data_IF_965515335513
#
_entry.id   IF_965515335513
#
_cell.length_a   1.000
_cell.length_b   1.000
_cell.length_c   1.000
_cell.angle_alpha   90.00
_cell.angle_beta   90.00
_cell.angle_gamma   90.00
#
_symmetry.space_group_name_H-M   'P 1'
#
loop_
_entity.id
_entity.type
_entity.pdbx_description
1 polymer ?
#
# COMPACT_ATOMS: atom_id res chain seq x y z
N UNK A 1 -8.70 -5.98 -4.13
CA UNK A 1 -7.48 -5.68 -3.95
C UNK A 1 -7.69 -4.45 -3.37
N UNK A 2 -7.60 -4.21 -1.90
CA UNK A 2 -7.44 -2.92 -1.37
C UNK A 2 -6.02 -2.41 -1.07
N UNK A 3 -5.43 -1.39 -1.87
CA UNK A 3 -4.21 -0.96 -0.94
C UNK A 3 -4.02 0.70 -1.10
N UNK A 4 -3.46 0.87 0.15
CA UNK A 4 -3.29 1.96 1.01
C UNK A 4 -1.66 2.14 1.17
N UNK A 5 -1.42 3.59 0.89
CA UNK A 5 -0.60 4.02 1.26
C UNK A 5 -0.07 5.57 1.42
N UNK A 6 1.25 5.79 1.78
CA UNK A 6 1.49 7.54 1.79
C UNK A 6 2.19 7.82 1.11
N UNK A 7 2.31 9.05 0.90
CA UNK A 7 3.04 9.84 0.08
C UNK A 7 4.26 9.81 0.00
N UNK A 8 5.01 9.47 -0.37
CA UNK A 8 6.81 9.14 -0.35
C UNK A 8 7.13 10.74 -0.75
N UNK A 9 8.39 11.47 0.03
CA UNK A 9 8.92 12.69 -0.63
C UNK A 9 10.09 11.80 -1.18
N UNK A 10 10.66 10.62 -1.22
CA UNK A 10 11.58 10.20 -2.32
C UNK A 10 11.14 9.98 -3.59
N UNK A 11 11.68 10.03 -4.86
CA UNK A 11 11.47 10.47 -6.36
C UNK A 11 10.89 8.94 -6.69
N UNK A 12 12.29 8.14 -6.47
CA UNK A 12 12.07 6.48 -6.68
C UNK A 12 10.88 5.12 -5.85
N UNK A 13 11.29 5.71 -4.47
CA UNK A 13 9.86 5.53 -4.01
C UNK A 13 8.47 5.74 -4.44
N UNK A 14 8.55 7.11 -4.59
CA UNK A 14 7.00 7.63 -5.32
C UNK A 14 6.90 6.72 -6.45
N UNK A 15 7.48 6.40 -7.79
CA UNK A 15 7.34 6.05 -8.63
C UNK A 15 6.98 4.37 -8.78
N UNK A 16 7.57 3.87 -7.56
CA UNK A 16 7.41 2.25 -7.28
C UNK A 16 5.96 2.42 -6.91
N UNK A 17 5.48 3.44 -5.78
CA UNK A 17 3.91 2.86 -5.43
C UNK A 17 2.83 3.62 -5.97
N UNK A 18 3.38 4.96 -7.48
CA UNK A 18 2.56 5.01 -8.55
C UNK A 18 2.34 4.20 -9.17
N UNK A 19 3.10 2.85 -10.00
CA UNK A 19 2.99 1.88 -10.55
C UNK A 19 2.52 0.85 -9.95
N UNK A 20 2.41 0.77 -8.59
CA UNK A 20 1.56 -0.08 -7.69
C UNK A 20 0.06 -0.13 -7.74
N UNK A 21 -0.05 1.53 -7.37
CA UNK A 21 -1.47 1.69 -7.59
C UNK A 21 -1.94 1.31 -9.02
N UNK A 22 -1.07 1.67 -9.94
CA UNK A 22 -1.85 1.45 -11.32
C UNK A 22 -2.13 -0.17 -11.21
N UNK A 23 -1.07 -0.85 -11.05
CA UNK A 23 -1.52 -2.32 -11.48
C UNK A 23 -2.92 -2.74 -10.44
N UNK A 24 -2.90 -2.20 -9.49
CA UNK A 24 -4.00 -2.99 -8.51
C UNK A 24 -5.34 -2.18 -9.28
N UNK A 25 -5.56 -1.02 -9.35
CA UNK A 25 -6.43 -0.67 -10.58
C UNK A 25 -6.75 -1.48 -11.76
N UNK A 26 -5.70 -1.73 -12.32
CA UNK A 26 -5.93 -2.13 -13.98
C UNK A 26 -6.33 -3.70 -13.72
N UNK A 27 -6.22 -4.82 -11.98
CA UNK A 27 -6.31 -6.29 -11.93
C UNK A 27 -8.07 -6.05 -11.11
N UNK A 28 -8.59 -4.63 -11.30
CA UNK A 28 -10.11 -4.49 -10.55
C UNK A 28 -10.13 -4.56 -9.09
N UNK A 29 -9.03 -4.18 -8.58
CA UNK A 29 -9.19 -3.45 -7.17
C UNK A 29 -8.85 -1.77 -7.02
N UNK A 30 -8.83 -1.66 -5.83
CA UNK A 30 -9.49 -0.43 -5.43
C UNK A 30 -8.28 0.34 -4.69
N UNK A 31 -7.90 1.14 -5.09
CA UNK A 31 -6.30 1.87 -3.97
C UNK A 31 -7.00 3.25 -3.20
N UNK A 32 -6.44 3.05 -1.89
CA UNK A 32 -7.01 4.56 -1.17
C UNK A 32 -5.22 5.45 -1.39
N UNK A 33 -5.55 6.90 -1.28
CA UNK A 33 -4.28 7.57 -0.49
C UNK A 33 -4.21 7.96 0.22
N UNK A 34 -4.04 7.98 1.83
CA UNK A 34 -3.93 8.40 2.81
C UNK A 34 -3.01 9.64 3.13
N UNK A 35 -3.29 11.09 3.61
CA UNK A 35 -2.73 11.79 4.21
C UNK A 35 -2.21 11.70 5.02
N UNK A 36 -0.45 11.63 5.54
CA UNK A 36 0.53 11.44 6.95
C UNK A 36 0.46 12.53 7.62
N UNK A 37 -1.02 13.62 7.61
CA UNK A 37 -1.25 14.78 8.39
C UNK A 37 -2.61 14.04 8.89
N UNK A 38 -3.21 12.83 8.52
CA UNK A 38 -4.72 12.33 9.52
C UNK A 38 -4.58 11.04 10.23
N UNK A 39 -5.21 10.99 11.33
CA UNK A 39 -4.79 9.75 12.37
C UNK A 39 -4.28 8.73 11.41
N UNK A 40 -5.26 8.51 10.69
CA UNK A 40 -5.18 6.84 9.31
C UNK A 40 -3.83 6.92 9.06
N UNK A 41 -3.56 7.71 8.41
CA UNK A 41 -2.11 7.87 8.18
C UNK A 41 -1.15 7.91 8.98
N UNK A 42 -1.34 7.99 10.02
CA UNK A 42 -0.16 8.21 11.34
C UNK A 42 -0.10 7.08 11.78
N UNK A 43 -1.28 5.78 12.08
CA UNK A 43 -1.25 4.87 11.83
C UNK A 43 -0.76 3.97 10.57
N UNK A 44 -1.34 4.20 9.60
CA UNK A 44 -0.63 3.33 8.24
C UNK A 44 0.92 3.28 8.50
N UNK A 45 1.41 4.52 8.79
CA UNK A 45 3.40 4.96 8.59
C UNK A 45 3.47 3.71 9.57
N UNK A 46 2.87 3.29 11.04
CA UNK A 46 3.78 2.42 11.95
C UNK A 46 3.13 1.45 11.60
N UNK A 47 2.71 1.16 10.29
CA UNK A 47 2.59 -0.40 9.79
C UNK A 47 3.59 -0.30 8.21
N UNK A 48 4.95 0.30 8.33
CA UNK A 48 5.51 0.35 7.53
C UNK A 48 5.02 1.84 5.94
N UNK A 49 3.84 2.31 6.08
CA UNK A 49 3.30 2.59 5.76
C UNK A 49 2.31 2.55 4.10
N UNK A 50 2.59 1.48 3.93
CA UNK A 50 2.06 0.42 2.73
C UNK A 50 1.03 -0.94 3.78
N UNK A 51 -0.06 -0.84 2.76
CA UNK A 51 -0.76 -2.25 3.57
C UNK A 51 -1.64 -2.63 2.01
N UNK A 52 -1.97 -4.13 2.13
CA UNK A 52 -2.83 -4.62 1.20
C UNK A 52 -3.91 -5.01 1.77
N UNK A 53 -5.23 -5.01 1.32
CA UNK A 53 -6.00 -6.10 1.61
C UNK A 53 -6.45 -7.20 0.47
N UNK A 54 -6.04 -8.45 0.58
CA UNK A 54 -6.37 -9.60 -0.87
C UNK A 54 -7.37 -10.02 -0.40
N UNK A 55 -7.96 -10.75 -1.68
CA UNK A 55 -9.16 -11.18 -2.13
C UNK A 55 -9.48 -13.02 -1.53
N UNK A 56 -8.27 -13.40 -1.33
CA UNK A 56 -8.18 -14.69 -1.19
C UNK A 56 -6.75 -14.49 -0.24
N UNK A 57 -7.02 -15.66 0.63
CA UNK A 57 -5.50 -15.73 1.79
C UNK A 57 -4.65 -16.37 1.04
N UNK A 58 -3.45 -16.00 1.15
CA UNK A 58 -2.54 -16.01 0.73
C UNK A 58 -0.80 -16.82 1.59
N UNK A 59 -1.28 -18.00 2.13
CA UNK A 59 -0.69 -18.91 2.64
C UNK A 59 0.82 -19.12 2.85
N UNK A 60 1.69 -18.62 1.69
CA UNK A 60 3.00 -18.59 2.28
C UNK A 60 3.20 -16.90 2.45
N UNK A 61 2.63 -15.66 2.65
CA UNK A 61 2.82 -14.48 2.65
C UNK A 61 3.43 -14.22 4.50
N UNK A 62 2.98 -15.43 5.09
CA UNK A 62 3.76 -15.47 6.30
C UNK A 62 4.82 -15.49 6.55
N UNK A 63 5.32 -16.27 6.20
CA UNK A 63 6.88 -17.14 5.55
C UNK A 63 7.97 -15.69 4.93
N UNK A 64 7.62 -15.08 4.50
CA UNK A 64 7.97 -13.87 3.56
C UNK A 64 8.91 -12.76 4.69
N UNK A 65 10.03 -12.91 5.23
CA UNK A 65 10.44 -12.14 6.28
C UNK A 65 10.48 -10.45 5.81
N UNK A 66 9.99 -9.85 6.37
CA UNK A 66 10.25 -8.39 6.51
C UNK A 66 11.48 -7.61 6.44
#
# INVERSE_FOLDING_TARGET
MLCLYNKSSDIEARQKYANLVKSVKESGGTAYIFSSMHVSGEQLAQLSGIAAILRFPLPDLEDIEM
#
